data_IF_312207383848
#
_entry.id   IF_312207383848
#
_cell.length_a   1.000
_cell.length_b   1.000
_cell.length_c   1.000
_cell.angle_alpha   90.00
_cell.angle_beta   90.00
_cell.angle_gamma   90.00
#
_symmetry.space_group_name_H-M   'P 1'
#
loop_
_entity.id
_entity.type
_entity.pdbx_description
1 polymer ?
#
# COMPACT_ATOMS: atom_id res chain seq x y z
N UNK A 1 -10.82 6.18 20.81
CA UNK A 1 -10.82 6.88 21.89
C UNK A 1 -11.36 8.92 21.51
N UNK A 2 -10.26 9.58 20.91
CA UNK A 2 -10.34 10.70 20.41
C UNK A 2 -11.76 11.13 19.73
N UNK A 3 -12.21 9.99 18.79
CA UNK A 3 -13.18 10.64 17.99
C UNK A 3 -14.62 9.55 18.10
N UNK A 4 -14.69 8.98 19.36
CA UNK A 4 -15.77 7.89 19.66
C UNK A 4 -16.58 7.48 18.81
N UNK A 5 -15.84 6.93 17.53
CA UNK A 5 -16.44 5.96 16.54
C UNK A 5 -15.18 4.76 16.26
N UNK A 6 -15.98 3.70 15.37
CA UNK A 6 -14.98 2.63 15.30
C UNK A 6 -14.13 3.26 14.56
N UNK A 7 -12.50 2.70 14.00
CA UNK A 7 -12.16 2.31 12.84
C UNK A 7 -12.47 2.55 11.84
N UNK A 8 -13.22 1.22 11.52
CA UNK A 8 -14.28 1.20 10.15
C UNK A 8 -14.87 2.35 9.89
N UNK A 9 -15.45 2.64 10.83
CA UNK A 9 -16.51 4.02 10.55
C UNK A 9 -15.58 5.11 10.22
N UNK A 10 -14.54 5.45 10.80
CA UNK A 10 -13.90 6.84 10.63
C UNK A 10 -13.03 6.54 9.07
N UNK A 11 -12.76 5.74 8.89
CA UNK A 11 -11.97 5.52 7.54
C UNK A 11 -13.26 5.32 6.25
N UNK A 12 -14.45 4.88 6.38
CA UNK A 12 -15.48 5.15 5.46
C UNK A 12 -16.17 6.27 5.17
N UNK A 13 -16.45 7.12 6.07
CA UNK A 13 -16.74 8.50 6.20
C UNK A 13 -15.56 9.57 5.73
N UNK A 14 -14.33 9.18 5.95
CA UNK A 14 -13.02 10.20 5.66
C UNK A 14 -12.20 9.85 4.26
N UNK A 15 -12.65 8.79 4.35
CA UNK A 15 -11.67 7.79 3.10
C UNK A 15 -12.12 6.95 2.00
N UNK A 16 -12.79 5.98 2.04
CA UNK A 16 -13.43 5.62 1.69
C UNK A 16 -14.50 5.86 0.85
N UNK A 17 -15.95 6.23 1.21
CA UNK A 17 -16.82 7.11 0.62
C UNK A 17 -16.21 7.95 -0.33
N UNK A 18 -15.23 8.98 0.20
CA UNK A 18 -15.10 10.27 -0.59
C UNK A 18 -14.08 9.45 -1.74
N UNK A 19 -13.51 8.93 -2.04
CA UNK A 19 -13.12 8.24 -2.84
C UNK A 19 -13.08 7.12 -3.93
N UNK A 20 -14.60 6.67 -3.54
CA UNK A 20 -15.53 6.02 -4.33
C UNK A 20 -14.68 4.78 -3.99
N UNK A 21 -14.37 4.16 -3.08
CA UNK A 21 -13.70 2.96 -2.45
C UNK A 21 -14.76 1.79 -1.90
N UNK A 22 -15.74 1.54 -2.63
CA UNK A 22 -17.01 1.39 -2.35
C UNK A 22 -16.91 -0.62 -2.05
N UNK A 23 -15.89 -1.37 -2.50
CA UNK A 23 -15.38 -2.77 -2.69
C UNK A 23 -13.50 -2.85 -1.26
N UNK A 24 -14.12 -1.86 -0.49
CA UNK A 24 -13.02 -1.55 0.51
C UNK A 24 -13.98 -1.50 2.08
N UNK A 25 -13.19 -2.68 2.54
CA UNK A 25 -13.83 -2.65 4.40
C UNK A 25 -12.60 -3.21 5.24
N UNK A 26 -12.15 -2.73 6.68
CA UNK A 26 -11.50 -3.74 7.69
C UNK A 26 -12.27 -4.74 8.26
N UNK A 27 -13.43 -4.99 8.19
CA UNK A 27 -14.39 -6.21 8.85
C UNK A 27 -15.01 -6.66 7.74
N UNK A 28 -15.24 -8.21 7.88
CA UNK A 28 -15.98 -8.79 7.28
C UNK A 28 -17.35 -8.61 7.42
N UNK A 29 -18.37 -8.88 6.18
CA UNK A 29 -19.80 -8.61 6.38
C UNK A 29 -20.61 -9.99 5.83
N UNK A 30 -21.39 -10.16 5.87
CA UNK A 30 -22.04 -11.41 5.49
C UNK A 30 -22.80 -10.66 4.52
N UNK A 31 -22.77 -9.27 3.70
CA UNK A 31 -23.33 -9.24 2.51
C UNK A 31 -22.05 -9.08 1.48
N UNK A 32 -20.70 -9.15 2.04
CA UNK A 32 -19.64 -9.74 1.00
C UNK A 32 -19.88 -11.09 0.03
N UNK A 33 -19.70 -11.06 -1.36
CA UNK A 33 -19.50 -11.69 -1.95
C UNK A 33 -18.21 -12.69 -1.79
N UNK A 34 -18.29 -13.69 -0.90
CA UNK A 34 -16.80 -14.34 -0.95
C UNK A 34 -16.45 -14.63 -2.42
N UNK A 35 -17.23 -15.15 -3.22
CA UNK A 35 -16.15 -15.37 -4.87
C UNK A 35 -15.44 -14.14 -5.26
N UNK A 36 -15.37 -13.75 -4.87
CA UNK A 36 -14.88 -12.36 -5.40
C UNK A 36 -13.79 -11.94 -4.55
N UNK A 37 -12.94 -12.78 -3.62
CA UNK A 37 -11.95 -12.64 -2.80
C UNK A 37 -10.72 -13.57 -3.51
N UNK A 38 -9.65 -13.33 -3.47
CA UNK A 38 -8.54 -13.81 -4.03
C UNK A 38 -8.11 -14.81 -2.89
N UNK A 39 -7.99 -16.06 -3.25
CA UNK A 39 -7.66 -16.84 -2.22
C UNK A 39 -6.19 -16.68 -2.09
N UNK A 40 -5.99 -17.05 -0.71
CA UNK A 40 -4.34 -16.94 -0.60
C UNK A 40 -3.25 -18.85 -0.72
N UNK A 41 -1.86 -18.28 -0.99
CA UNK A 41 -1.46 -19.67 -0.87
C UNK A 41 -0.77 -19.48 -0.37
N UNK A 42 -0.20 -20.63 0.14
CA UNK A 42 1.54 -21.29 0.36
C UNK A 42 2.02 -21.21 -1.21
N UNK A 43 3.97 -21.22 -0.31
CA UNK A 43 5.14 -21.35 -1.22
C UNK A 43 4.30 -23.05 -1.61
N UNK A 44 3.94 -23.96 -1.63
CA UNK A 44 3.66 -25.13 -2.25
C UNK A 44 2.33 -24.71 -2.92
N UNK A 45 1.27 -24.06 -3.20
CA UNK A 45 0.73 -24.23 -3.42
C UNK A 45 -0.74 -24.79 -2.98
N UNK A 46 -0.85 -24.64 -1.77
CA UNK A 46 -1.93 -25.45 -0.77
C UNK A 46 -2.57 -24.08 -0.50
N UNK A 47 -3.95 -23.72 -0.77
CA UNK A 47 -5.02 -22.68 -0.49
C UNK A 47 -4.80 -22.62 1.59
N UNK A 48 -4.86 -21.04 2.08
CA UNK A 48 -5.23 -20.72 3.28
C UNK A 48 -7.26 -20.69 3.20
N UNK A 49 -7.64 -20.75 4.22
CA UNK A 49 -8.99 -20.27 4.62
C UNK A 49 -9.26 -18.70 4.43
N UNK A 50 -10.00 -18.02 3.67
CA UNK A 50 -10.54 -16.57 3.91
C UNK A 50 -10.47 -16.53 5.49
N UNK A 51 -9.77 -15.43 5.96
CA UNK A 51 -9.86 -15.30 7.45
C UNK A 51 -10.74 -13.94 7.63
N UNK A 52 -12.13 -13.90 8.19
CA UNK A 52 -13.07 -13.66 7.87
C UNK A 52 -13.37 -12.50 9.45
N UNK A 53 -12.52 -11.88 9.75
CA UNK A 53 -12.23 -10.85 11.23
C UNK A 53 -13.17 -9.94 11.10
N UNK A 54 -13.81 -9.68 12.37
CA UNK A 54 -15.11 -8.72 12.89
C UNK A 54 -14.54 -7.69 13.26
N UNK A 55 -12.97 -7.67 13.82
CA UNK A 55 -12.46 -6.70 14.58
C UNK A 55 -11.56 -5.71 14.12
N UNK A 56 -11.70 -4.26 13.52
CA UNK A 56 -11.22 -3.38 12.31
C UNK A 56 -9.31 -3.73 13.42
N UNK A 57 -8.55 -3.76 12.14
CA UNK A 57 -7.05 -3.65 12.75
C UNK A 57 -6.40 -2.77 11.53
N UNK A 58 -5.79 -1.72 12.58
CA UNK A 58 -5.18 -0.81 11.44
C UNK A 58 -3.57 -1.05 10.58
N UNK A 59 -3.66 -1.83 10.95
CA UNK A 59 -2.10 -2.26 10.92
C UNK A 59 -2.20 -3.61 9.86
N UNK A 60 -3.33 -4.44 9.72
CA UNK A 60 -3.60 -5.83 8.94
C UNK A 60 -5.40 -5.42 8.45
N UNK A 61 -5.71 -6.60 7.81
CA UNK A 61 -6.68 -7.27 8.06
C UNK A 61 -7.77 -6.09 6.24
N UNK A 62 -6.85 -5.21 6.25
CA UNK A 62 -7.99 -4.09 4.96
C UNK A 62 -7.94 -5.20 4.07
N UNK A 63 -9.04 -5.70 3.23
CA UNK A 63 -10.05 -6.13 2.56
C UNK A 63 -10.37 -4.67 1.48
N UNK A 64 -9.60 -5.09 0.23
CA UNK A 64 -9.62 -3.64 -1.08
C UNK A 64 -9.56 -4.62 -2.58
N UNK A 65 -9.75 -3.93 -3.93
CA UNK A 65 -9.79 -4.08 -4.88
C UNK A 65 -8.45 -3.05 -5.21
N UNK A 66 -7.43 -3.49 -6.01
CA UNK A 66 -6.67 -2.63 -7.05
C UNK A 66 -7.21 -1.31 -7.25
N UNK A 67 -8.82 -1.57 -7.82
CA UNK A 67 -9.09 0.07 -8.18
C UNK A 67 -9.46 1.06 -7.38
N UNK A 68 -9.71 0.09 -6.25
CA UNK A 68 -10.28 1.24 -5.00
C UNK A 68 -8.80 1.99 -4.05
N UNK A 69 -7.94 1.14 -4.21
CA UNK A 69 -6.33 1.26 -3.78
C UNK A 69 -5.76 1.69 -4.17
N UNK A 70 -6.09 1.96 -5.99
CA UNK A 70 -5.36 2.97 -6.69
C UNK A 70 -6.05 4.50 -6.19
N UNK A 71 -7.26 4.30 -6.77
CA UNK A 71 -7.98 5.71 -5.79
C UNK A 71 -7.29 6.34 -5.12
N UNK A 72 -7.28 5.89 -3.55
CA UNK A 72 -6.70 6.02 -2.82
C UNK A 72 -5.03 6.74 -2.40
N UNK A 73 -4.01 5.97 -4.13
CA UNK A 73 -2.81 5.98 -3.87
C UNK A 73 -2.92 7.73 -4.60
N UNK A 74 -3.94 7.58 -6.05
CA UNK A 74 -3.97 8.72 -6.44
C UNK A 74 -4.51 10.43 -5.48
N UNK A 75 -5.22 9.77 -5.11
CA UNK A 75 -5.28 11.09 -3.72
C UNK A 75 -4.21 11.47 -3.05
N UNK A 76 -3.68 10.70 -2.20
CA UNK A 76 -2.37 10.63 -1.57
C UNK A 76 -1.51 11.69 -2.65
N UNK A 77 -1.21 11.09 -3.67
CA UNK A 77 -0.60 11.70 -4.61
C UNK A 77 -0.72 13.62 -5.19
N UNK A 78 -1.87 13.68 -4.79
CA UNK A 78 -2.84 14.61 -5.07
C UNK A 78 -2.82 15.86 -3.54
N UNK A 79 -2.30 15.18 -2.11
CA UNK A 79 -2.23 15.72 -0.86
C UNK A 79 -2.97 14.94 -0.01
N UNK A 80 -3.56 14.06 -0.53
CA UNK A 80 -4.64 12.83 0.28
C UNK A 80 -5.62 13.35 0.96
N UNK A 81 -6.61 15.03 0.89
CA UNK A 81 -6.77 15.98 1.57
C UNK A 81 -6.25 15.86 2.97
N UNK A 82 -5.11 16.31 2.77
CA UNK A 82 -4.72 16.61 4.07
C UNK A 82 -3.90 18.07 3.71
N UNK A 83 -3.91 19.26 5.05
CA UNK A 83 -3.35 20.24 4.73
C UNK A 83 -1.98 20.60 3.79
N UNK A 84 -1.15 21.69 3.24
CA UNK A 84 -0.19 21.73 2.80
C UNK A 84 1.04 20.92 3.46
N UNK A 85 0.81 21.42 5.18
CA UNK A 85 1.89 21.10 6.07
C UNK A 85 1.89 19.74 6.59
N UNK A 86 0.78 19.16 6.73
CA UNK A 86 0.56 17.82 7.61
C UNK A 86 1.09 17.16 6.29
N UNK A 87 0.58 17.41 4.84
CA UNK A 87 1.75 16.23 3.90
C UNK A 87 2.90 16.44 3.46
N UNK A 88 3.44 17.90 3.58
CA UNK A 88 5.01 18.16 3.96
C UNK A 88 5.56 17.22 5.08
N UNK A 89 4.81 17.41 6.53
CA UNK A 89 5.56 16.68 7.45
C UNK A 89 5.63 15.14 6.88
N UNK A 90 4.02 14.66 5.95
CA UNK A 90 3.98 13.10 6.19
C UNK A 90 5.04 12.31 5.09
N UNK A 91 5.68 13.48 4.18
CA UNK A 91 6.56 12.96 2.91
C UNK A 91 7.88 13.63 3.80
N UNK A 92 8.14 14.23 4.71
CA UNK A 92 9.70 14.43 5.52
C UNK A 92 10.58 13.33 5.58
N UNK A 93 11.77 13.19 5.29
CA UNK A 93 12.29 12.29 6.49
C UNK A 93 12.57 12.58 7.89
N UNK A 94 11.64 11.23 7.92
CA UNK A 94 11.45 11.62 9.88
C UNK A 94 13.04 10.77 10.35
N UNK A 95 13.08 9.10 9.21
CA UNK A 95 14.23 8.21 10.17
C UNK A 95 14.82 7.57 8.92
N UNK A 96 16.06 7.50 8.69
CA UNK A 96 16.89 6.79 8.09
C UNK A 96 17.09 5.47 7.92
N UNK A 97 16.79 4.68 6.98
CA UNK A 97 16.44 3.39 7.07
C UNK A 97 17.96 2.66 6.24
N UNK A 98 18.50 2.92 4.87
CA UNK A 98 19.13 2.64 3.59
C UNK A 98 19.85 4.32 3.09
N UNK A 99 21.07 3.96 2.61
CA UNK A 99 21.74 4.90 2.05
C UNK A 99 20.35 5.19 0.84
N UNK A 100 19.53 6.32 0.51
CA UNK A 100 18.88 6.52 -0.20
C UNK A 100 17.44 6.53 -0.26
N UNK A 101 16.88 5.75 1.21
CA UNK A 101 15.92 5.62 1.98
C UNK A 101 15.52 6.17 3.40
N UNK A 102 14.31 6.48 3.59
CA UNK A 102 13.69 6.76 4.77
C UNK A 102 12.47 6.24 4.98
N UNK A 103 12.12 7.21 5.93
CA UNK A 103 10.74 6.82 6.77
C UNK A 103 10.23 7.81 6.80
N UNK A 104 9.28 8.53 6.25
CA UNK A 104 7.96 9.49 6.34
C UNK A 104 7.07 9.06 7.61
N UNK A 105 5.91 9.58 7.78
CA UNK A 105 4.75 9.32 8.24
C UNK A 105 3.66 7.97 7.46
N UNK A 106 3.84 7.16 7.68
CA UNK A 106 3.71 5.74 6.96
C UNK A 106 3.58 5.55 5.24
N UNK A 107 4.42 6.46 5.19
CA UNK A 107 5.06 5.66 3.87
C UNK A 107 6.85 6.09 4.31
N UNK A 108 7.34 4.62 3.43
CA UNK A 108 8.85 4.85 2.78
C UNK A 108 9.57 5.66 1.57
N UNK A 109 10.38 6.68 1.74
CA UNK A 109 10.67 7.44 1.31
C UNK A 109 11.88 6.96 0.23
N UNK A 110 12.07 6.76 -1.00
CA UNK A 110 13.39 6.77 -1.66
C UNK A 110 14.14 7.77 -2.35
N UNK A 111 15.10 8.33 -2.14
CA UNK A 111 15.65 9.28 -2.74
C UNK A 111 16.05 8.80 -4.42
N UNK A 112 15.81 9.87 -5.01
CA UNK A 112 16.57 9.52 -6.49
C UNK A 112 18.03 10.44 -6.74
N UNK A 113 18.61 9.78 -7.46
CA UNK A 113 19.73 10.91 -7.97
C UNK A 113 19.96 12.06 -8.92
N UNK A 114 18.53 11.82 -9.46
CA UNK A 114 17.79 12.93 -10.11
C UNK A 114 17.41 14.34 -9.34
N UNK A 115 17.42 14.33 -7.88
CA UNK A 115 16.20 14.80 -7.05
C UNK A 115 14.90 14.54 -6.94
N UNK A 116 14.58 13.73 -7.81
CA UNK A 116 13.43 12.82 -7.20
C UNK A 116 12.95 12.10 -6.20
N UNK A 117 11.45 11.40 -5.82
CA UNK A 117 11.37 10.90 -5.38
C UNK A 117 10.19 10.04 -5.08
N UNK A 118 10.39 8.90 -4.78
CA UNK A 118 9.05 8.14 -4.72
C UNK A 118 8.49 7.62 -3.16
N UNK A 119 7.10 7.30 -2.75
CA UNK A 119 6.83 6.97 -1.71
C UNK A 119 6.58 5.41 -1.86
N UNK A 120 6.96 4.86 -1.22
CA UNK A 120 6.38 3.36 -1.02
C UNK A 120 5.51 2.94 0.23
N UNK A 121 4.89 1.72 0.45
CA UNK A 121 3.99 0.91 1.30
C UNK A 121 4.31 -0.37 1.31
N UNK A 122 4.64 -1.31 1.83
CA UNK A 122 3.82 -2.97 1.45
C UNK A 122 3.95 -3.85 2.61
N UNK A 123 3.36 -4.81 2.32
CA UNK A 123 2.59 -5.44 3.24
C UNK A 123 2.73 -7.17 2.97
N UNK A 124 3.00 -8.00 4.29
CA UNK A 124 2.91 -9.38 3.79
C UNK A 124 2.19 -9.93 5.33
N UNK A 125 1.59 -11.04 4.70
CA UNK A 125 1.11 -11.92 5.55
C UNK A 125 0.55 -13.21 5.07
N UNK A 126 -0.32 -14.51 5.79
CA UNK A 126 -0.23 -15.50 4.77
C UNK A 126 -0.99 -15.43 3.86
N UNK A 127 -0.56 -15.93 2.59
CA UNK A 127 -1.07 -15.87 0.99
C UNK A 127 -1.40 -14.50 0.54
N UNK A 128 -0.31 -13.67 0.72
CA UNK A 128 -0.46 -12.11 0.20
C UNK A 128 0.89 -11.64 0.27
N UNK A 129 1.13 -10.61 -0.11
CA UNK A 129 2.18 -9.99 -0.52
C UNK A 129 1.82 -8.67 -1.21
N UNK A 130 1.61 -7.70 -0.71
CA UNK A 130 1.78 -5.91 -1.52
C UNK A 130 3.04 -5.38 -1.26
N UNK A 131 3.42 -4.75 -2.56
CA UNK A 131 4.04 -3.59 -2.55
C UNK A 131 3.34 -2.42 -3.85
N UNK A 132 3.51 -1.23 -3.34
CA UNK A 132 3.26 0.16 -3.98
C UNK A 132 4.45 1.01 -4.06
N UNK A 133 4.80 1.81 -5.17
CA UNK A 133 5.51 3.06 -5.62
C UNK A 133 4.33 4.03 -6.19
N UNK A 134 4.80 4.93 -5.40
CA UNK A 134 4.01 6.34 -6.27
C UNK A 134 5.21 7.34 -6.31
N UNK A 135 5.03 8.06 -7.15
CA UNK A 135 5.69 9.06 -7.66
C UNK A 135 4.88 10.55 -7.59
N UNK A 136 4.90 11.10 -6.31
CA UNK A 136 3.82 12.47 -6.78
C UNK A 136 4.26 13.85 -7.56
N UNK A 137 5.58 14.18 -7.70
CA UNK A 137 6.03 14.62 -9.22
C UNK A 137 5.59 14.48 -10.30
N UNK A 138 5.41 13.24 -10.51
CA UNK A 138 5.21 12.42 -11.67
C UNK A 138 3.66 12.33 -12.40
N UNK A 139 2.96 11.97 -11.06
CA UNK A 139 1.67 11.42 -11.25
C UNK A 139 1.65 10.06 -11.82
N UNK A 140 2.68 9.31 -11.58
CA UNK A 140 2.62 7.83 -11.91
C UNK A 140 2.89 6.87 -10.58
N UNK A 141 2.65 5.70 -10.70
CA UNK A 141 2.30 4.68 -9.58
C UNK A 141 2.60 3.24 -10.13
N UNK A 142 3.25 2.37 -9.34
CA UNK A 142 3.01 0.98 -9.37
C UNK A 142 2.67 0.02 -8.41
N UNK A 143 1.29 -0.36 -8.32
CA UNK A 143 0.70 -1.36 -7.66
C UNK A 143 0.86 -2.84 -7.62
N UNK A 144 1.36 -3.55 -6.90
CA UNK A 144 1.29 -4.92 -6.86
C UNK A 144 0.92 -5.83 -6.12
N UNK A 145 -0.28 -6.76 -6.26
CA UNK A 145 -0.92 -7.26 -5.17
C UNK A 145 -0.89 -8.42 -5.45
N UNK A 146 -0.56 -9.50 -4.47
CA UNK A 146 0.18 -11.03 -5.30
C UNK A 146 -0.83 -12.44 -3.97
N UNK A 147 -1.41 -13.27 -4.39
CA UNK A 147 -2.19 -14.01 -3.20
C UNK A 147 -1.24 -15.26 -2.73
N UNK A 148 -0.47 -15.06 -2.76
CA UNK A 148 0.64 -16.56 -2.57
C UNK A 148 1.89 -15.41 -1.52
N UNK A 149 2.57 -16.55 -0.88
CA UNK A 149 3.43 -16.08 0.47
C UNK A 149 4.66 -15.77 0.23
N UNK A 150 4.99 -16.17 -1.43
CA UNK A 150 6.22 -15.74 -2.10
C UNK A 150 6.25 -14.92 -3.33
N UNK A 151 4.82 -14.73 -3.00
CA UNK A 151 4.74 -12.97 -3.98
C UNK A 151 5.73 -12.21 -4.25
N UNK A 152 6.39 -11.82 -3.28
CA UNK A 152 7.72 -10.76 -3.20
C UNK A 152 8.73 -11.43 -4.43
N UNK A 153 8.71 -12.75 -4.78
CA UNK A 153 9.97 -13.12 -5.85
C UNK A 153 9.77 -12.42 -7.60
N UNK A 154 8.41 -12.02 -7.78
CA UNK A 154 8.06 -11.09 -8.97
C UNK A 154 8.24 -9.48 -8.92
N UNK A 155 8.49 -8.87 -7.84
CA UNK A 155 8.66 -7.78 -7.31
C UNK A 155 9.49 -7.14 -8.61
N UNK A 156 11.07 -7.73 -7.79
CA UNK A 156 12.09 -6.92 -9.10
C UNK A 156 12.24 -6.93 -10.74
N UNK A 157 11.18 -7.69 -11.51
CA UNK A 157 11.72 -8.01 -12.30
C UNK A 157 10.12 -6.73 -13.06
N UNK A 158 9.19 -7.20 -12.25
CA UNK A 158 8.22 -6.12 -12.38
C UNK A 158 8.71 -4.53 -12.45
N UNK A 159 8.87 -4.16 -10.86
CA UNK A 159 9.00 -3.00 -10.79
C UNK A 159 10.96 -2.22 -11.66
N UNK A 160 11.19 -3.56 -11.88
CA UNK A 160 12.49 -2.84 -13.25
C UNK A 160 11.89 -2.35 -14.55
N UNK A 161 10.65 -3.58 -14.98
CA UNK A 161 9.85 -3.04 -15.86
C UNK A 161 9.02 -1.83 -16.21
N UNK A 162 8.56 -1.91 -15.14
CA UNK A 162 7.41 -0.86 -15.23
C UNK A 162 8.25 0.72 -14.98
N UNK A 163 8.84 0.50 -14.03
CA UNK A 163 9.30 1.98 -13.74
C UNK A 163 10.65 2.41 -14.29
N UNK A 164 11.12 1.45 -14.98
CA UNK A 164 12.39 1.63 -15.80
C UNK A 164 13.73 2.40 -15.03
N UNK A 165 14.54 3.38 -15.42
CA UNK A 165 15.91 3.88 -14.54
C UNK A 165 15.01 3.76 -13.28
N UNK A 166 13.69 4.64 -12.73
CA UNK A 166 13.54 4.74 -11.18
C UNK A 166 13.22 3.37 -10.34
N UNK A 167 12.60 2.21 -11.40
CA UNK A 167 12.80 0.81 -10.47
C UNK A 167 14.49 0.16 -10.83
N UNK A 168 15.33 0.36 -11.39
CA UNK A 168 16.35 -0.01 -11.09
C UNK A 168 16.80 0.96 -9.71
N UNK A 169 17.31 2.06 -9.60
CA UNK A 169 17.47 2.59 -8.43
C UNK A 169 16.88 2.35 -7.26
N UNK A 170 15.64 1.98 -7.21
CA UNK A 170 14.94 0.93 -6.35
C UNK A 170 15.46 -0.02 -5.50
N UNK A 171 15.85 -1.05 -6.47
CA UNK A 171 16.68 -1.66 -6.64
C UNK A 171 17.76 -2.07 -6.08
N UNK A 172 18.81 -1.56 -6.82
CA UNK A 172 19.98 -0.89 -5.85
C UNK A 172 19.78 -0.77 -4.88
N UNK A 173 18.84 0.29 -4.24
CA UNK A 173 18.57 0.86 -2.66
C UNK A 173 18.41 -0.40 -2.17
N UNK A 174 17.26 -1.11 -2.18
CA UNK A 174 17.41 -2.42 -1.84
C UNK A 174 17.99 -3.09 -1.38
N UNK A 175 19.20 -3.54 -2.60
CA UNK A 175 20.11 -4.54 -2.40
C UNK A 175 21.35 -4.56 -1.98
N UNK A 176 22.04 -3.03 -1.81
CA UNK A 176 23.12 -2.61 -0.69
C UNK A 176 22.61 -2.88 0.45
N UNK A 177 24.44 -3.84 0.97
CA UNK A 177 24.56 -4.08 2.00
C UNK A 177 24.80 -2.68 3.11
#
# INVERSE_FOLDING_TARGET
HKFNTSLHQLANERIFEPLNMSDTHFTWSDTLDESRFAIGYDAKGKSYEILKQKTPNGADDLMTTIEDYGNFLVSVMNGGALSKKVFDDMVTHQVATKNGKHFGLGFEIYDFKNGDYALSHGGADKGVQTIVFIFPKTKKGLLIFTNVDDGYKVYEKIIAHYLGAQGKEIIEIETAE
#
